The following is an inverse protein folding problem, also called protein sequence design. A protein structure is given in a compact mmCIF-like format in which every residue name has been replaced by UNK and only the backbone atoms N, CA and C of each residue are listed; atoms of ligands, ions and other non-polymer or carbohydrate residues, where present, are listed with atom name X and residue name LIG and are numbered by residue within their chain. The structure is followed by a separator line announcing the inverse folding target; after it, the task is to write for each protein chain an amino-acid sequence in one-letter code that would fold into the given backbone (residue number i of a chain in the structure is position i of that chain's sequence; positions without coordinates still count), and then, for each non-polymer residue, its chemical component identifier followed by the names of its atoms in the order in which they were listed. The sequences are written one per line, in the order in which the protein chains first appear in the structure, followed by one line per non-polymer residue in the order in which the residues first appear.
data_IF_965383162280
#
_entry.id   IF_965383162280
#
_cell.length_a   1.000
_cell.length_b   1.000
_cell.length_c   1.000
_cell.angle_alpha   90.00
_cell.angle_beta   90.00
_cell.angle_gamma   90.00
#
_symmetry.space_group_name_H-M   'P 1'
#
loop_
_entity.id
_entity.type
_entity.pdbx_description
1 polymer ?
#
# COMPACT_ATOMS: atom_id res chain seq x y z
N UNK A 1 -0.44 -5.79 9.47
CA UNK A 1 0.57 -5.87 8.24
C UNK A 1 0.23 -7.20 7.77
N UNK A 2 0.76 -8.50 8.18
CA UNK A 2 0.79 -9.86 7.56
C UNK A 2 -0.70 -10.30 7.00
N UNK A 3 -1.67 -9.99 7.69
CA UNK A 3 -3.23 -10.29 7.57
C UNK A 3 -3.63 -9.48 5.99
N UNK A 4 -3.02 -7.84 6.51
CA UNK A 4 -3.69 -6.83 5.12
C UNK A 4 -2.45 -7.26 3.88
N UNK A 5 -1.74 -7.71 4.08
CA UNK A 5 -0.39 -8.24 2.39
C UNK A 5 -1.26 -9.46 2.04
N UNK A 6 -1.71 -10.67 2.92
CA UNK A 6 -2.43 -11.89 2.44
C UNK A 6 -3.81 -11.57 2.18
N UNK A 7 -4.67 -10.82 2.41
CA UNK A 7 -5.81 -10.43 1.91
C UNK A 7 -5.94 -9.99 0.49
N UNK A 8 -4.97 -9.20 0.17
CA UNK A 8 -4.77 -8.04 -0.70
C UNK A 8 -4.84 -6.60 -0.60
N UNK A 9 -5.17 -5.98 0.77
CA UNK A 9 -5.13 -4.91 1.10
C UNK A 9 -4.22 -3.93 0.17
N UNK A 10 -2.34 -4.57 0.61
CA UNK A 10 -1.37 -4.09 0.44
C UNK A 10 -0.31 -4.90 -0.52
N UNK A 11 0.79 -4.46 -1.49
CA UNK A 11 0.93 -4.80 -2.19
C UNK A 11 2.81 -4.17 -2.09
N UNK A 12 2.87 -3.35 -1.49
CA UNK A 12 4.18 -2.74 -1.44
C UNK A 12 5.09 -2.77 -0.21
N UNK A 13 4.58 -3.05 0.97
CA UNK A 13 5.36 -3.49 2.22
C UNK A 13 6.16 -4.88 1.78
N UNK A 14 7.46 -4.55 2.51
CA UNK A 14 8.59 -5.64 1.98
C UNK A 14 8.61 -6.01 3.89
N UNK A 15 8.88 -7.50 4.20
CA UNK A 15 9.27 -7.82 5.26
C UNK A 15 10.54 -8.65 4.98
N UNK A 16 11.64 -8.16 5.52
CA UNK A 16 12.77 -8.16 5.61
C UNK A 16 13.06 -9.31 7.19
N UNK A 17 14.11 -10.51 7.09
CA UNK A 17 13.86 -11.30 8.28
C UNK A 17 15.31 -11.50 8.18
N UNK A 18 16.02 -11.55 9.44
CA UNK A 18 17.62 -11.92 9.75
C UNK A 18 17.51 -12.97 11.04
N UNK A 19 18.58 -13.63 10.91
CA UNK A 19 18.64 -14.29 12.50
C UNK A 19 19.89 -13.32 13.13
N UNK A 20 19.93 -12.89 14.79
CA UNK A 20 20.79 -12.07 15.01
C UNK A 20 21.44 -12.84 15.75
N UNK A 21 22.90 -12.95 15.35
CA UNK A 21 24.28 -13.78 15.56
C UNK A 21 24.16 -13.44 17.17
N UNK A 22 23.86 -12.48 17.78
CA UNK A 22 23.95 -12.39 19.63
C UNK A 22 22.84 -13.21 20.15
N UNK A 23 21.61 -12.92 19.79
CA UNK A 23 20.38 -13.78 20.89
C UNK A 23 20.07 -14.98 19.76
N UNK A 24 20.72 -15.33 19.12
CA UNK A 24 20.13 -16.64 18.29
C UNK A 24 18.34 -16.37 17.83
N UNK A 25 18.07 -15.35 17.96
CA UNK A 25 16.23 -15.17 17.47
C UNK A 25 16.43 -14.44 16.12
N UNK A 26 15.17 -14.56 15.43
CA UNK A 26 14.51 -14.33 14.22
C UNK A 26 14.17 -12.70 14.44
N UNK A 27 15.38 -12.01 14.02
CA UNK A 27 14.42 -10.95 14.12
C UNK A 27 13.88 -10.54 12.62
N UNK A 28 12.58 -9.52 12.22
CA UNK A 28 12.33 -9.04 11.57
C UNK A 28 11.43 -7.58 11.59
N UNK A 29 11.70 -7.58 10.18
CA UNK A 29 10.52 -5.94 10.03
C UNK A 29 10.02 -5.72 8.27
N UNK A 30 9.47 -5.20 8.90
CA UNK A 30 8.86 -4.20 7.68
C UNK A 30 8.99 -2.62 7.19
N UNK A 31 9.25 -2.73 5.72
CA UNK A 31 9.70 -1.52 5.22
C UNK A 31 8.71 -1.06 4.01
N UNK A 32 8.39 0.23 3.72
CA UNK A 32 7.77 0.85 3.02
C UNK A 32 8.37 2.56 2.62
N UNK A 33 8.40 2.14 0.84
CA UNK A 33 8.69 3.66 0.74
C UNK A 33 7.20 4.15 0.07
N UNK A 34 7.35 5.42 1.17
CA UNK A 34 5.99 6.70 0.01
C UNK A 34 6.83 7.70 -0.73
N UNK A 35 6.00 8.57 -1.22
CA UNK A 35 6.55 9.40 -2.00
C UNK A 35 7.64 9.90 -1.78
N UNK A 36 7.92 10.83 -0.37
CA UNK A 36 8.78 11.53 0.35
C UNK A 36 9.48 10.80 1.57
N UNK A 37 9.79 9.48 1.68
CA UNK A 37 9.73 8.90 2.98
C UNK A 37 10.07 7.13 2.85
N UNK A 38 11.29 6.83 3.25
CA UNK A 38 11.40 5.50 3.89
C UNK A 38 11.33 4.74 5.30
N UNK A 39 10.04 4.06 5.70
CA UNK A 39 10.19 3.85 7.00
C UNK A 39 10.11 2.42 7.15
N UNK A 40 10.76 1.66 8.18
CA UNK A 40 11.04 0.57 9.15
C UNK A 40 9.93 0.81 10.04
N UNK A 41 9.01 -0.89 10.27
CA UNK A 41 7.85 -1.01 11.16
C UNK A 41 8.49 -2.52 11.75
N UNK A 42 8.25 -2.50 13.43
CA UNK A 42 8.40 -3.46 14.23
C UNK A 42 7.98 -3.28 14.85
N UNK A 43 6.64 -4.94 15.49
CA UNK A 43 6.05 -5.04 16.48
C UNK A 43 6.76 -5.68 17.63
N UNK A 44 6.44 -4.48 18.48
CA UNK A 44 6.97 -5.09 20.09
C UNK A 44 5.86 -6.26 20.56
N UNK A 45 6.13 -7.28 20.60
CA UNK A 45 4.76 -8.45 21.60
C UNK A 45 4.61 -8.01 22.98
N UNK A 46 5.79 -7.41 23.63
CA UNK A 46 6.09 -7.58 25.03
C UNK A 46 5.15 -5.99 25.61
N UNK A 47 5.09 -5.10 25.25
CA UNK A 47 4.49 -3.63 25.25
C UNK A 47 3.37 -3.89 24.21
N UNK A 48 3.15 -4.74 23.14
CA UNK A 48 2.13 -4.87 22.13
C UNK A 48 1.93 -3.38 21.25
N UNK A 49 3.29 -2.33 20.99
CA UNK A 49 3.65 -1.27 20.33
C UNK A 49 4.00 -1.50 18.94
N UNK A 50 3.73 -0.87 18.35
CA UNK A 50 4.01 -0.37 16.51
C UNK A 50 5.37 0.57 16.71
N UNK A 51 6.96 0.00 16.67
CA UNK A 51 7.65 0.44 16.56
C UNK A 51 8.08 1.08 15.01
N UNK A 52 8.70 2.22 14.90
CA UNK A 52 8.86 2.86 13.67
C UNK A 52 9.77 3.44 13.26
N UNK A 53 10.61 3.42 12.82
CA UNK A 53 11.92 4.32 11.89
C UNK A 53 12.08 4.42 10.90
N UNK A 54 12.45 6.12 10.87
CA UNK A 54 12.75 6.72 9.47
C UNK A 54 14.05 6.62 8.88
N UNK A 55 14.13 6.18 7.67
CA UNK A 55 15.59 6.31 7.11
C UNK A 55 15.64 7.04 5.97
N UNK A 56 14.74 7.68 5.30
CA UNK A 56 14.72 8.97 4.39
C UNK A 56 13.23 9.68 4.95
N UNK A 57 13.27 11.10 4.84
CA UNK A 57 14.51 11.39 4.97
C UNK A 57 15.46 11.71 6.67
N UNK A 58 16.65 12.51 6.53
CA UNK A 58 17.13 12.21 7.35
C UNK A 58 17.24 13.23 8.71
N UNK A 59 16.40 14.04 8.08
CA UNK A 59 16.09 15.34 8.95
C UNK A 59 14.77 14.91 9.48
N UNK A 60 14.45 15.22 10.84
CA UNK A 60 13.48 14.72 11.91
C UNK A 60 12.22 15.76 11.23
N UNK A 61 11.22 15.06 10.82
CA UNK A 61 10.13 15.39 11.02
C UNK A 61 8.98 14.18 11.39
N UNK A 62 9.48 14.34 12.72
CA UNK A 62 8.93 12.63 13.17
C UNK A 62 7.18 13.17 13.50
N UNK A 63 6.99 13.86 13.86
CA UNK A 63 5.24 14.40 14.10
C UNK A 63 4.42 14.52 12.64
N UNK A 64 4.71 14.55 11.94
CA UNK A 64 4.51 14.24 10.48
C UNK A 64 4.50 12.55 10.04
N UNK A 65 5.33 11.86 10.47
CA UNK A 65 5.49 10.05 10.27
C UNK A 65 3.98 9.67 11.34
N UNK A 66 3.95 9.94 12.73
CA UNK A 66 3.21 9.13 13.63
C UNK A 66 1.92 9.91 12.88
N UNK A 67 1.73 10.75 12.46
CA UNK A 67 0.18 10.87 12.28
C UNK A 67 0.05 10.59 11.12
N UNK A 68 0.58 10.51 9.74
CA UNK A 68 0.71 9.59 9.04
C UNK A 68 0.66 7.72 9.35
N UNK A 69 1.29 7.55 10.35
CA UNK A 69 0.97 6.05 10.49
C UNK A 69 -0.49 5.83 10.99
N UNK A 70 -0.85 6.94 12.10
CA UNK A 70 -2.20 6.29 12.42
C UNK A 70 -3.45 6.67 12.16
N UNK A 71 -2.91 7.81 10.95
CA UNK A 71 -3.96 7.69 9.45
C UNK A 71 -4.04 6.21 8.74
N UNK A 72 -2.97 5.91 8.74
CA UNK A 72 -2.55 4.40 7.37
C UNK A 72 -3.29 3.57 7.82
N UNK A 73 -3.13 3.60 9.38
CA UNK A 73 -3.70 1.77 10.39
C UNK A 73 -4.98 2.41 10.72
N UNK A 74 -5.39 3.56 10.65
CA UNK A 74 -6.99 3.85 11.04
C UNK A 74 -6.87 3.54 12.85
N UNK A 75 -5.17 4.16 13.65
CA UNK A 75 -5.64 3.78 14.81
C UNK A 75 -6.19 4.18 15.48
N UNK A 76 -6.94 5.57 15.25
CA UNK A 76 -7.97 5.98 16.17
C UNK A 76 -9.48 5.96 15.83
N UNK A 77 -9.75 4.70 15.65
CA UNK A 77 -11.07 4.31 15.55
C UNK A 77 -11.19 3.42 16.84
N UNK A 78 -12.43 3.58 17.23
CA UNK A 78 -13.47 2.52 18.68
C UNK A 78 -12.98 1.41 17.91
N UNK A 79 -11.90 0.28 17.60
CA UNK A 79 -12.45 -1.00 16.55
C UNK A 79 -12.93 -2.07 17.54
N UNK A 80 -12.40 -2.24 19.17
CA UNK A 80 -12.94 -2.87 20.02
C UNK A 80 -14.62 -2.64 20.67
N UNK A 81 -15.11 -1.63 20.43
CA UNK A 81 -16.50 -1.24 20.13
C UNK A 81 -17.12 -1.61 19.43
N UNK A 82 -16.42 -1.49 18.38
CA UNK A 82 -17.38 -2.15 16.76
C UNK A 82 -17.48 -3.34 16.57
N UNK A 83 -15.90 -4.31 17.32
CA UNK A 83 -15.78 -6.05 17.50
C UNK A 83 -17.11 -5.81 18.46
N UNK A 84 -17.14 -5.39 19.67
CA UNK A 84 -18.49 -5.82 20.64
C UNK A 84 -19.58 -6.02 19.39
N UNK A 85 -20.28 -4.97 19.18
CA UNK A 85 -21.56 -4.51 18.13
C UNK A 85 -21.66 -5.53 17.24
N UNK A 86 -20.59 -5.56 16.21
CA UNK A 86 -20.34 -6.77 15.20
C UNK A 86 -20.97 -8.23 16.11
N UNK A 87 -20.18 -8.92 17.37
CA UNK A 87 -20.49 -9.95 17.72
C UNK A 87 -21.87 -10.36 18.37
N UNK A 88 -22.46 -8.80 19.54
CA UNK A 88 -23.75 -8.79 19.52
C UNK A 88 -24.69 -8.99 18.37
N UNK A 89 -24.51 -8.77 17.11
CA UNK A 89 -25.31 -8.62 15.81
C UNK A 89 -25.39 -9.53 14.80
N UNK A 90 -24.34 -10.34 14.90
CA UNK A 90 -23.70 -11.67 14.27
C UNK A 90 -23.20 -12.98 15.06
N UNK A 91 -24.39 -14.16 15.17
CA UNK A 91 -23.24 -15.22 16.06
C UNK A 91 -22.11 -15.43 14.97
N UNK A 92 -22.66 -16.05 13.87
CA UNK A 92 -21.18 -16.29 13.22
C UNK A 92 -20.02 -15.47 13.13
N UNK A 93 -20.29 -14.08 13.33
CA UNK A 93 -18.77 -13.31 13.21
C UNK A 93 -18.44 -13.81 14.76
N UNK A 94 -19.24 -13.64 15.49
CA UNK A 94 -18.76 -13.77 16.85
C UNK A 94 -18.11 -15.36 17.64
N UNK A 95 -18.50 -16.17 16.44
CA UNK A 95 -17.63 -17.70 16.73
C UNK A 95 -15.98 -16.92 16.29
N UNK A 96 -15.99 -16.28 15.71
CA UNK A 96 -14.59 -16.51 14.53
C UNK A 96 -13.85 -15.13 15.04
N UNK A 97 -14.44 -14.07 15.67
CA UNK A 97 -14.04 -12.49 15.62
C UNK A 97 -12.67 -12.43 16.48
N UNK A 98 -11.98 -13.99 17.61
CA UNK A 98 -10.62 -13.33 18.11
C UNK A 98 -9.87 -13.68 16.87
N UNK A 99 -10.17 -14.60 15.94
CA UNK A 99 -9.28 -14.87 15.04
C UNK A 99 -9.09 -13.37 14.00
N UNK A 100 -9.53 -12.54 14.18
CA UNK A 100 -9.54 -10.94 13.33
C UNK A 100 -9.27 -9.81 14.28
N UNK A 101 -9.34 -10.06 15.39
CA UNK A 101 -9.24 -9.23 16.10
C UNK A 101 -7.50 -8.20 15.79
N UNK A 102 -8.06 -6.90 16.02
CA UNK A 102 -6.99 -6.00 15.51
C UNK A 102 -7.18 -5.67 13.81
N UNK A 103 -8.04 -6.62 13.36
CA UNK A 103 -7.54 -6.36 11.81
C UNK A 103 -8.66 -5.14 11.23
N UNK A 104 -7.94 -3.88 10.54
CA UNK A 104 -8.51 -2.87 9.94
C UNK A 104 -8.74 -2.48 8.68
N UNK A 105 -9.24 -1.62 8.12
CA UNK A 105 -8.92 -1.04 6.59
C UNK A 105 -8.09 0.03 6.87
N UNK A 106 -7.03 -0.46 5.59
CA UNK A 106 -5.95 0.50 5.64
C UNK A 106 -6.36 2.05 4.84
N UNK A 107 -5.80 2.90 5.58
CA UNK A 107 -5.73 4.19 4.64
C UNK A 107 -4.72 4.61 3.47
N UNK A 108 -4.86 3.71 2.35
CA UNK A 108 -3.71 3.76 1.77
C UNK A 108 -3.58 4.97 0.86
N UNK A 109 -2.48 4.95 0.20
CA UNK A 109 -2.07 6.16 -0.75
C UNK A 109 -3.16 6.30 -2.29
N UNK A 110 -4.11 6.93 -2.35
CA UNK A 110 -5.18 6.85 -3.28
C UNK A 110 -4.76 6.37 -4.09
N UNK A 111 -3.99 7.12 -4.72
CA UNK A 111 -3.37 6.70 -6.22
C UNK A 111 -2.73 5.40 -6.50
N UNK A 112 -1.65 4.96 -5.39
CA UNK A 112 -1.08 4.02 -5.82
C UNK A 112 -2.23 2.71 -5.38
N UNK A 113 -3.34 3.15 -4.92
CA UNK A 113 -4.14 2.15 -4.26
C UNK A 113 -5.06 1.89 -5.64
N UNK A 114 -5.34 2.83 -6.30
CA UNK A 114 -6.74 2.78 -7.36
C UNK A 114 -6.19 2.03 -8.56
N UNK A 115 -4.21 2.44 -8.60
CA UNK A 115 -3.69 1.70 -9.96
C UNK A 115 -3.47 0.01 -9.45
N UNK A 116 -2.96 -0.03 -8.29
CA UNK A 116 -3.06 -1.47 -7.69
C UNK A 116 -4.76 -2.23 -7.75
N UNK A 117 -5.35 -1.55 -7.56
CA UNK A 117 -6.97 -1.99 -8.17
C UNK A 117 -6.91 -2.42 -9.46
N UNK A 118 -6.76 -1.83 -10.07
CA UNK A 118 -6.75 -1.64 -11.80
C UNK A 118 -5.83 -3.07 -12.27
N UNK A 119 -4.51 -3.69 -11.84
CA UNK A 119 -4.17 -4.97 -11.74
C UNK A 119 -4.45 -5.96 -11.16
N UNK A 120 -5.53 -5.25 -10.36
CA UNK A 120 -6.31 -6.74 -9.75
C UNK A 120 -7.17 -7.62 -10.36
N UNK A 121 -7.76 -6.77 -11.52
CA UNK A 121 -8.65 -7.42 -12.67
C UNK A 121 -8.08 -8.59 -13.18
N UNK A 122 -8.62 -9.67 -13.18
CA UNK A 122 -8.50 -11.09 -13.58
C UNK A 122 -7.43 -11.60 -13.14
N UNK A 123 -6.84 -11.40 -12.09
CA UNK A 123 -5.61 -11.78 -11.38
C UNK A 123 -5.24 -12.14 -10.10
N UNK A 124 -4.25 -12.51 -9.64
CA UNK A 124 -4.14 -13.09 -8.14
C UNK A 124 -2.63 -12.26 -7.69
N UNK A 125 -3.18 -12.23 -6.52
CA UNK A 125 -2.23 -11.07 -5.37
C UNK A 125 -0.75 -11.52 -5.51
N UNK A 126 0.09 -12.31 -6.17
CA UNK A 126 1.63 -12.50 -5.95
C UNK A 126 1.56 -11.83 -7.41
N UNK A 127 1.16 -11.83 -8.22
CA UNK A 127 0.85 -11.37 -9.76
C UNK A 127 0.94 -9.76 -9.69
N UNK A 128 -0.04 -9.31 -9.11
CA UNK A 128 -0.67 -8.20 -8.72
C UNK A 128 0.95 -7.39 -8.22
N UNK A 129 1.35 -8.05 -6.71
CA UNK A 129 2.11 -7.49 -6.08
C UNK A 129 3.52 -7.01 -7.05
N UNK A 130 3.90 -8.28 -7.89
CA UNK A 130 5.01 -8.06 -8.86
C UNK A 130 4.91 -7.32 -10.19
N UNK A 131 3.78 -6.88 -10.08
CA UNK A 131 3.35 -5.46 -11.50
C UNK A 131 3.78 -4.20 -10.64
N UNK A 132 3.14 -4.46 -9.36
CA UNK A 132 3.15 -2.67 -8.32
C UNK A 132 4.54 -2.52 -8.24
N UNK A 133 5.40 -3.59 -7.75
CA UNK A 133 6.81 -3.70 -8.15
C UNK A 133 7.46 -3.54 -9.22
N UNK A 134 7.11 -3.41 -10.33
CA UNK A 134 7.31 -3.37 -11.61
C UNK A 134 7.44 -1.70 -11.83
N UNK A 135 6.24 -1.66 -11.61
CA UNK A 135 5.52 0.01 -12.09
C UNK A 135 6.36 1.20 -11.28
N UNK A 136 7.03 0.89 -9.86
CA UNK A 136 7.98 1.71 -9.28
C UNK A 136 9.41 1.28 -9.43
N UNK A 137 9.87 0.29 -10.13
CA UNK A 137 11.02 -0.07 -10.41
C UNK A 137 11.20 0.76 -11.94
N UNK A 138 10.43 0.79 -12.91
CA UNK A 138 10.77 1.34 -14.59
C UNK A 138 9.83 2.57 -14.57
N UNK A 139 9.47 3.48 -13.66
CA UNK A 139 9.07 4.33 -13.56
C UNK A 139 9.14 5.21 -12.63
N UNK A 140 10.09 4.75 -11.66
CA UNK A 140 10.12 6.09 -10.51
C UNK A 140 11.84 5.56 -10.41
N UNK A 141 12.67 6.73 -10.20
CA UNK A 141 14.15 7.23 -10.02
C UNK A 141 14.16 6.51 -8.20
N UNK A 142 15.45 5.54 -7.96
CA UNK A 142 15.70 5.54 -6.68
C UNK A 142 15.79 6.60 -5.35
N UNK A 143 15.14 6.12 -4.39
CA UNK A 143 14.98 7.35 -3.42
C UNK A 143 15.86 7.02 -2.81
N UNK A 144 16.33 5.95 -2.38
CA UNK A 144 17.21 5.16 -1.00
C UNK A 144 17.37 3.91 -1.49
N UNK A 145 18.88 3.50 -0.50
CA UNK A 145 19.42 2.06 -0.98
C UNK A 145 19.49 1.45 0.32
N UNK A 146 19.19 0.50 1.52
CA UNK A 146 19.19 0.14 2.33
C UNK A 146 19.76 -0.37 2.66
N UNK A 147 20.91 -0.83 3.33
CA UNK A 147 21.26 -2.51 3.48
C UNK A 147 21.42 -2.97 5.16
N UNK A 148 20.66 -4.25 4.90
CA UNK A 148 20.34 -4.96 5.66
C UNK A 148 21.89 -6.07 6.57
N UNK A 149 21.50 -6.96 7.89
CA UNK A 149 22.63 -7.60 8.37
C UNK A 149 22.57 -8.85 7.30
N UNK A 150 24.21 -9.13 7.87
CA UNK A 150 24.14 -10.28 6.89
C UNK A 150 23.44 -11.19 7.14
N UNK A 151 23.31 -12.23 6.38
CA UNK A 151 22.13 -13.33 6.66
C UNK A 151 20.73 -12.70 6.21
N UNK A 152 20.31 -11.27 6.01
CA UNK A 152 18.90 -10.67 6.07
C UNK A 152 18.43 -10.99 4.34
N UNK A 153 16.89 -11.50 4.55
CA UNK A 153 16.26 -11.64 3.03
C UNK A 153 15.23 -11.07 3.25
N UNK A 154 14.52 -11.13 1.85
CA UNK A 154 12.88 -10.87 2.46
C UNK A 154 12.21 -11.93 2.32
N UNK A 155 11.28 -11.72 3.40
CA UNK A 155 10.46 -13.00 3.81
C UNK A 155 9.68 -13.37 2.78
N UNK A 156 9.40 -14.66 2.21
CA UNK A 156 8.57 -15.79 1.02
C UNK A 156 7.42 -15.78 2.01
N UNK A 157 7.67 -16.24 3.07
CA UNK A 157 6.56 -16.54 4.47
C UNK A 157 6.62 -15.90 5.41
N UNK A 158 5.33 -15.37 5.69
CA UNK A 158 5.52 -14.17 6.77
C UNK A 158 5.55 -14.85 8.33
N UNK A 159 6.06 -16.31 8.67
CA UNK A 159 6.53 -16.84 9.51
C UNK A 159 7.51 -17.57 9.10
N UNK A 160 8.97 -16.45 9.46
CA UNK A 160 10.24 -17.26 9.02
C UNK A 160 10.82 -18.11 10.04
N UNK A 161 11.44 -18.91 9.56
CA UNK A 161 11.94 -20.56 10.92
C UNK A 161 13.09 -20.18 10.58
N UNK A 162 13.65 -20.66 11.76
CA UNK A 162 15.64 -20.72 11.65
C UNK A 162 16.37 -21.65 10.31
N UNK A 163 15.21 -22.32 10.17
CA UNK A 163 15.64 -23.48 8.80
C UNK A 163 15.65 -23.03 7.68
N UNK A 164 14.81 -21.16 7.46
CA UNK A 164 15.08 -20.59 6.53
C UNK A 164 16.29 -19.92 6.20
N UNK A 165 16.83 -19.86 7.24
CA UNK A 165 18.26 -18.88 7.07
C UNK A 165 19.23 -20.35 6.95
N UNK A 166 19.35 -21.06 6.92
CA UNK A 166 20.40 -22.30 7.07
C UNK A 166 21.10 -22.26 5.75
N UNK A 167 20.87 -21.95 4.40
CA UNK A 167 21.51 -21.37 3.14
C UNK A 167 22.02 -20.10 2.94
N UNK A 168 21.55 -19.67 3.77
CA UNK A 168 21.99 -17.80 3.57
C UNK A 168 23.27 -17.73 2.98
N UNK A 169 24.00 -17.15 1.93
CA UNK A 169 25.42 -16.40 1.41
C UNK A 169 25.35 -15.36 2.72
N UNK A 170 26.76 -15.60 3.11
CA UNK A 170 27.22 -14.23 4.09
C UNK A 170 27.42 -13.00 3.13
N UNK A 171 26.45 -12.92 2.45
CA UNK A 171 26.68 -11.33 1.61
C UNK A 171 25.56 -10.19 1.96
N UNK A 172 25.78 -9.03 2.40
CA UNK A 172 24.95 -8.07 2.31
C UNK A 172 23.96 -8.19 1.70
N UNK A 173 22.77 -8.15 2.23
CA UNK A 173 21.10 -7.68 1.33
C UNK A 173 20.83 -6.30 1.68
N UNK A 174 20.44 -5.76 0.00
CA UNK A 174 20.72 -4.37 -0.16
C UNK A 174 18.90 -4.60 -0.80
N UNK A 175 18.07 -3.17 -0.26
CA UNK A 175 16.68 -2.93 -0.81
C UNK A 175 17.10 -1.73 -1.22
N UNK A 176 17.23 -1.12 -2.94
CA UNK A 176 16.75 0.02 -3.51
C UNK A 176 15.56 -0.01 -3.48
N UNK A 177 14.77 1.05 -2.96
CA UNK A 177 13.40 1.72 -2.19
C UNK A 177 13.26 2.80 -3.65
N UNK A 178 12.12 2.48 -4.22
CA UNK A 178 11.42 3.93 -5.15
C UNK A 178 10.13 3.82 -4.67
N UNK A 179 9.76 5.15 -5.02
CA UNK A 179 8.28 5.70 -5.01
C UNK A 179 7.26 5.01 -5.68
N UNK A 180 6.40 5.15 -5.82
CA UNK A 180 5.10 4.83 -6.23
C UNK A 180 5.18 6.21 -7.85
N UNK A 181 4.92 5.22 -9.07
CA UNK A 181 4.87 6.48 -9.85
C UNK A 181 3.86 7.31 -9.80
N UNK A 182 4.33 8.87 -10.46
CA UNK A 182 3.15 9.64 -9.76
C UNK A 182 2.32 9.99 -11.43
N UNK A 183 1.12 10.26 -10.93
CA UNK A 183 -0.09 10.27 -12.48
C UNK A 183 0.76 10.60 -13.82
N UNK A 184 1.47 11.76 -13.98
CA UNK A 184 2.11 12.34 -14.87
C UNK A 184 3.25 11.67 -15.57
N UNK A 185 3.58 10.60 -15.10
CA UNK A 185 4.12 10.09 -15.79
C UNK A 185 3.83 8.45 -16.29
N UNK A 186 2.59 8.16 -15.61
CA UNK A 186 2.00 7.04 -16.17
C UNK A 186 0.97 7.74 -17.21
N UNK A 187 1.09 9.12 -17.35
CA UNK A 187 0.07 9.49 -18.38
C UNK A 187 0.80 9.93 -19.59
N UNK A 188 2.21 9.73 -19.72
CA UNK A 188 2.71 9.60 -20.67
C UNK A 188 2.28 9.06 -22.01
N UNK A 189 2.78 9.04 -23.25
CA UNK A 189 2.10 8.24 -24.73
C UNK A 189 3.00 6.96 -24.71
N UNK A 190 3.53 6.88 -24.49
CA UNK A 190 4.94 5.83 -24.38
C UNK A 190 4.82 4.40 -23.57
N UNK A 191 4.15 5.20 -21.95
CA UNK A 191 3.90 4.18 -20.95
C UNK A 191 3.23 3.07 -21.43
N UNK A 192 1.96 3.07 -22.10
CA UNK A 192 0.97 1.78 -22.64
C UNK A 192 2.35 0.55 -23.40
N UNK A 193 2.95 1.12 -24.39
CA UNK A 193 3.71 0.19 -25.08
C UNK A 193 5.10 -0.73 -24.02
N UNK A 194 5.38 0.55 -22.79
CA UNK A 194 6.70 -0.47 -22.26
C UNK A 194 5.49 -0.95 -21.48
N UNK A 195 3.95 -0.71 -20.92
CA UNK A 195 3.98 -1.56 -19.51
C UNK A 195 3.34 -3.12 -20.33
N UNK A 196 2.79 -3.05 -21.85
CA UNK A 196 2.56 -4.32 -22.09
C UNK A 196 3.58 -5.21 -22.63
N UNK A 197 4.91 -4.22 -22.69
CA UNK A 197 6.10 -5.25 -22.49
C UNK A 197 6.62 -5.73 -21.56
N UNK A 198 6.58 -5.36 -20.29
CA UNK A 198 6.60 -5.55 -19.00
C UNK A 198 5.58 -6.81 -18.33
N UNK A 199 4.33 -7.06 -18.93
CA UNK A 199 3.79 -8.14 -19.27
C UNK A 199 2.31 -7.77 -18.61
N UNK A 200 1.79 -6.39 -18.42
CA UNK A 200 0.48 -5.88 -17.65
C UNK A 200 -0.83 -6.32 -18.68
N UNK A 201 -0.70 -6.75 -19.95
CA UNK A 201 -1.48 -7.02 -20.45
C UNK A 201 -2.04 -5.93 -21.10
N UNK A 202 -3.64 -6.41 -21.15
CA UNK A 202 -4.64 -5.04 -21.11
C UNK A 202 -5.06 -4.11 -20.31
N UNK A 203 -4.61 -4.47 -18.88
CA UNK A 203 -4.49 -3.42 -18.12
C UNK A 203 -3.52 -2.26 -18.13
N UNK A 204 -2.46 -2.41 -19.22
CA UNK A 204 -1.71 -1.12 -19.51
C UNK A 204 -2.40 -0.16 -20.02
N UNK A 205 -3.17 -0.52 -20.74
CA UNK A 205 -4.26 0.60 -21.39
C UNK A 205 -5.11 1.73 -20.24
N UNK A 206 -5.94 0.76 -19.55
CA UNK A 206 -6.48 1.23 -18.62
C UNK A 206 -5.69 1.79 -17.33
N UNK A 207 -4.75 1.34 -17.09
CA UNK A 207 -3.35 2.34 -15.98
C UNK A 207 -3.14 3.74 -16.61
N UNK A 208 -2.74 3.73 -17.91
CA UNK A 208 -2.44 4.69 -18.63
C UNK A 208 -3.59 6.12 -19.04
N UNK A 209 -4.81 5.69 -19.56
CA UNK A 209 -5.36 6.14 -19.84
C UNK A 209 -6.32 6.63 -18.42
N UNK A 210 -6.43 5.99 -17.23
CA UNK A 210 -6.43 6.50 -15.92
C UNK A 210 -5.98 7.68 -15.15
N UNK A 211 -4.61 7.60 -15.86
CA UNK A 211 -3.66 8.66 -15.39
C UNK A 211 -4.16 10.08 -16.14
N UNK A 212 -4.00 9.79 -17.21
CA UNK A 212 -4.44 10.76 -18.25
C UNK A 212 -5.87 11.16 -17.87
N UNK A 213 -6.76 10.79 -18.17
CA UNK A 213 -8.15 11.08 -17.14
C UNK A 213 -7.98 11.75 -16.06
N UNK A 214 -7.44 11.73 -14.81
CA UNK A 214 -7.12 12.56 -13.84
C UNK A 214 -6.13 13.85 -13.67
N UNK A 215 -5.46 13.40 -14.97
CA UNK A 215 -4.47 14.74 -15.40
C UNK A 215 -5.05 15.84 -15.76
N UNK A 216 -6.24 15.33 -16.85
CA UNK A 216 -6.92 16.10 -17.15
C UNK A 216 -8.42 17.03 -16.36
N UNK A 217 -8.73 15.94 -15.78
CA UNK A 217 -9.99 16.35 -14.61
C UNK A 217 -9.62 17.84 -13.56
N UNK A 218 -8.03 17.68 -13.30
CA UNK A 218 -7.79 18.80 -12.54
C UNK A 218 -7.50 19.76 -12.90
N UNK A 219 -7.84 20.04 -14.56
CA UNK A 219 -7.79 21.31 -15.25
C UNK A 219 -6.36 22.77 -14.74
N UNK A 220 -5.06 22.07 -14.63
CA UNK A 220 -4.11 23.00 -13.93
C UNK A 220 -3.79 23.54 -15.14
N UNK A 221 -3.93 25.25 -15.07
CA UNK A 221 -3.16 25.84 -16.57
C UNK A 221 -2.27 25.32 -17.09
N UNK A 222 -2.35 25.92 -18.04
CA UNK A 222 -1.42 25.93 -19.17
C UNK A 222 0.19 25.89 -18.98
N UNK A 223 0.89 26.49 -18.15
CA UNK A 223 2.09 26.64 -17.80
C UNK A 223 2.11 25.64 -16.19
N UNK A 224 0.93 24.53 -15.66
CA UNK A 224 1.23 23.88 -14.81
C UNK A 224 2.40 22.81 -14.81
N UNK A 225 3.07 22.90 -13.58
CA UNK A 225 4.37 22.23 -13.25
C UNK A 225 3.82 20.45 -13.37
N UNK A 226 4.84 19.08 -14.21
CA UNK A 226 4.25 17.67 -13.61
C UNK A 226 3.88 17.71 -11.88
N UNK A 227 4.50 18.34 -10.87
CA UNK A 227 4.54 18.26 -9.48
C UNK A 227 3.40 18.87 -9.12
N UNK A 228 2.67 20.12 -9.58
CA UNK A 228 1.21 20.77 -9.54
C UNK A 228 0.33 20.03 -9.79
N UNK A 229 0.43 19.62 -10.97
CA UNK A 229 -0.63 18.17 -11.69
C UNK A 229 -0.74 17.22 -10.59
N UNK A 230 0.01 16.58 -10.46
CA UNK A 230 0.42 15.50 -9.29
C UNK A 230 -0.12 15.62 -8.54
N UNK A 231 0.06 16.99 -7.62
CA UNK A 231 -0.56 17.49 -5.90
C UNK A 231 -2.22 17.81 -6.34
N UNK A 232 -2.80 18.22 -7.38
CA UNK A 232 -4.00 18.35 -7.81
C UNK A 232 -4.49 17.23 -7.80
N UNK A 233 -4.20 16.53 -8.21
CA UNK A 233 -4.90 14.68 -8.37
C UNK A 233 -4.71 13.91 -7.27
N UNK A 234 -3.65 13.98 -6.39
CA UNK A 234 -3.99 13.65 -5.26
C UNK A 234 -5.11 14.15 -4.56
N UNK A 235 -4.97 15.58 -4.32
CA UNK A 235 -6.22 16.15 -3.25
C UNK A 235 -7.29 15.99 -3.60
N UNK A 236 -7.62 15.79 -5.24
CA UNK A 236 -8.88 15.31 -5.81
C UNK A 236 -9.55 13.86 -5.37
N UNK A 237 -8.17 13.02 -5.80
CA UNK A 237 -8.71 11.80 -4.77
C UNK A 237 -8.82 11.57 -3.51
N UNK A 238 -8.02 12.47 -2.54
CA UNK A 238 -8.34 12.39 -1.10
C UNK A 238 -9.63 13.20 -0.85
N UNK A 239 -10.04 14.28 -1.30
CA UNK A 239 -11.48 14.68 -1.32
C UNK A 239 -12.65 13.82 -1.73
N UNK A 240 -12.23 12.28 -2.27
CA UNK A 240 -13.48 11.48 -2.03
C UNK A 240 -13.65 10.91 -0.91
N UNK A 241 -12.41 10.85 0.19
CA UNK A 241 -13.01 10.68 1.24
C UNK A 241 -14.42 11.50 2.38
N UNK A 242 -14.14 12.74 1.86
CA UNK A 242 -15.40 13.35 2.55
C UNK A 242 -16.53 12.96 1.84
N UNK A 243 -16.61 12.68 0.43
CA UNK A 243 -18.15 12.68 0.03
C UNK A 243 -18.65 11.18 0.35
N UNK A 244 -20.08 11.15 0.29
CA UNK A 244 -20.79 9.70 0.18
C UNK A 244 -20.26 8.21 -0.60
N UNK A 245 -20.47 6.87 0.54
CA UNK A 245 -20.19 6.28 -0.44
C UNK A 245 -20.56 6.31 -2.00
N UNK A 246 -21.85 6.33 -2.36
CA UNK A 246 -22.45 6.37 -3.78
C UNK A 246 -21.77 7.75 -4.02
N UNK A 247 -21.81 8.68 -4.11
CA UNK A 247 -21.07 9.31 -4.87
C UNK A 247 -19.76 9.19 -5.07
N UNK A 248 -18.73 8.55 -4.07
CA UNK A 248 -17.11 8.48 -4.21
C UNK A 248 -16.98 7.18 -5.23
N UNK A 249 -17.94 6.23 -4.97
CA UNK A 249 -18.01 5.33 -5.79
C UNK A 249 -18.63 5.15 -7.72
N UNK A 250 -19.19 6.01 -7.83
CA UNK A 250 -19.51 6.81 -9.05
C UNK A 250 -18.75 7.65 -9.66
N UNK A 251 -17.99 8.65 -8.92
CA UNK A 251 -16.86 9.49 -9.61
C UNK A 251 -15.75 8.59 -10.06
N UNK A 252 -15.39 7.38 -9.08
CA UNK A 252 -14.83 6.33 -9.88
C UNK A 252 -14.71 5.80 -10.88
N UNK A 253 -15.94 5.10 -10.97
CA UNK A 253 -16.71 4.49 -12.34
C UNK A 253 -16.62 5.23 -13.27
N UNK A 254 -16.50 6.97 -13.40
CA UNK A 254 -16.12 7.48 -14.86
C UNK A 254 -14.76 7.25 -15.41
N UNK A 255 -13.87 6.45 -14.24
CA UNK A 255 -12.20 6.19 -15.08
C UNK A 255 -11.97 5.03 -15.61
N UNK A 256 -11.44 5.01 -16.82
CA UNK A 256 -11.45 4.02 -17.47
C UNK A 256 -10.53 3.10 -17.30
N UNK A 257 -11.69 2.25 -16.87
CA UNK A 257 -11.28 0.63 -16.63
C UNK A 257 -11.39 0.59 -14.85
N UNK A 258 -12.14 1.10 -14.06
CA UNK A 258 -12.77 1.32 -13.41
C UNK A 258 -14.51 0.79 -13.21
N UNK A 259 -14.36 -0.36 -12.90
CA UNK A 259 -15.47 -1.44 -12.91
C UNK A 259 -16.26 -0.92 -11.12
N UNK A 260 -17.24 -1.58 -11.00
CA UNK A 260 -18.13 -1.82 -9.81
C UNK A 260 -16.98 -2.30 -8.72
N UNK A 261 -16.38 -3.31 -9.26
CA UNK A 261 -15.66 -3.73 -7.72
C UNK A 261 -14.16 -3.28 -7.90
N UNK A 262 -13.74 -2.29 -8.61
CA UNK A 262 -12.48 -1.62 -8.29
C UNK A 262 -13.11 -0.75 -7.82
N UNK A 263 -14.30 0.24 -7.98
CA UNK A 263 -14.65 1.47 -7.42
C UNK A 263 -14.43 1.17 -5.97
N UNK A 264 -15.34 -0.15 -5.68
CA UNK A 264 -15.63 -0.39 -4.31
C UNK A 264 -14.64 -0.49 -3.61
N UNK A 265 -13.50 -1.46 -3.97
CA UNK A 265 -12.51 -2.01 -3.19
C UNK A 265 -11.34 -0.53 -2.93
N UNK A 266 -11.21 0.45 -4.09
CA UNK A 266 -10.68 1.60 -3.91
C UNK A 266 -11.19 2.72 -2.82
N UNK A 267 -12.91 2.49 -3.45
CA UNK A 267 -13.90 3.25 -2.32
C UNK A 267 -13.49 3.03 -0.28
N UNK A 268 -13.49 1.83 -0.39
CA UNK A 268 -13.43 1.21 0.84
C UNK A 268 -12.29 1.85 1.82
N UNK A 269 -11.04 1.58 1.35
CA UNK A 269 -9.87 2.55 2.12
C UNK A 269 -10.06 3.96 2.03
N UNK A 270 -10.84 4.64 1.03
CA UNK A 270 -10.60 5.82 0.69
C UNK A 270 -12.15 6.57 1.93
N UNK A 271 -13.25 5.80 2.07
CA UNK A 271 -14.55 6.25 2.68
C UNK A 271 -14.55 5.71 4.18
N UNK A 272 -13.46 4.78 4.51
CA UNK A 272 -14.49 4.16 5.64
C UNK A 272 -15.56 3.99 5.91
N UNK A 273 -16.54 3.38 5.03
CA UNK A 273 -18.09 2.93 5.00
C UNK A 273 -18.04 1.28 5.59
N UNK A 274 -17.20 1.16 6.76
CA UNK A 274 -17.42 -0.79 7.18
C UNK A 274 -18.56 -0.54 7.82
N UNK A 275 -19.08 0.76 8.35
CA UNK A 275 -20.89 0.10 8.74
C UNK A 275 -21.96 0.34 7.82
N UNK A 276 -21.51 0.18 6.56
CA UNK A 276 -22.71 0.23 5.45
C UNK A 276 -22.61 -1.75 5.05
N UNK A 277 -21.44 -2.34 5.28
CA UNK A 277 -21.20 -3.76 4.88
C UNK A 277 -22.19 -4.86 5.45
N UNK A 278 -22.77 -4.40 6.78
CA UNK A 278 -23.66 -4.97 7.97
C UNK A 278 -24.78 -4.91 7.93
N UNK A 279 -25.47 -3.64 7.45
CA UNK A 279 -26.80 -3.42 7.35
C UNK A 279 -28.00 -4.41 6.70
#
# INVERSE_FOLDING_TARGET
LTIAHQCGQVFRWRQVAWLDPVSDEIEAEWSLCLANRVILLRHDAVTNALLYRILYPTEKKEHDTESWLRDYFNLDVPLDAWFQEWCARDPIFAKHANRFNGTTILRQDPWECLCAFICSSNNNIPRISQMVHKLCEHFSEPLLSHTYPEGARLCTTFHPTKQDFSDVADKPFTITYRPFPPPTTLAQPDVESKLRALGFGYRAKFLTRTAQALCEKVQCGSDAKPADINEAVYKHLLSLRSQTYEDARSELMTLPGIGPKVAEYVNMPLTFSCILLMS
#
